data_IF_885216224915
#
_entry.id   IF_885216224915
#
_cell.length_a   1.000
_cell.length_b   1.000
_cell.length_c   1.000
_cell.angle_alpha   90.00
_cell.angle_beta   90.00
_cell.angle_gamma   90.00
#
_symmetry.space_group_name_H-M   'P 1'
#
loop_
_entity.id
_entity.type
_entity.pdbx_description
1 polymer ?
#
# COMPACT_ATOMS: atom_id res chain seq x y z
N UNK A 1 20.92 20.29 29.29
CA UNK A 1 19.01 20.26 28.97
C UNK A 1 18.83 19.65 28.22
N UNK A 2 18.29 18.03 27.46
CA UNK A 2 18.39 17.45 26.47
C UNK A 2 17.30 18.08 25.78
N UNK A 3 17.31 18.25 24.11
CA UNK A 3 16.21 18.81 23.55
C UNK A 3 15.77 17.49 23.02
N UNK A 4 14.12 17.38 24.14
CA UNK A 4 13.44 16.43 23.32
C UNK A 4 12.64 16.75 22.34
N UNK A 5 12.85 16.13 21.30
CA UNK A 5 12.47 16.21 20.37
C UNK A 5 11.17 15.80 20.57
N UNK A 6 10.07 15.92 19.65
CA UNK A 6 8.67 16.15 19.26
C UNK A 6 8.34 14.51 19.55
N UNK A 7 8.09 14.07 20.41
CA UNK A 7 7.66 12.03 19.82
C UNK A 7 6.52 11.72 18.37
N UNK A 8 7.55 10.91 17.80
CA UNK A 8 7.38 10.61 16.44
C UNK A 8 6.20 10.59 15.90
N UNK A 9 4.85 9.86 16.71
CA UNK A 9 3.54 9.98 16.47
C UNK A 9 3.11 11.61 16.24
N UNK A 10 3.39 12.14 17.85
CA UNK A 10 2.82 13.87 17.78
C UNK A 10 3.43 14.04 16.28
N UNK A 11 4.55 13.99 16.14
CA UNK A 11 4.81 14.50 14.30
C UNK A 11 4.53 14.54 13.02
N UNK A 12 3.21 13.15 13.60
CA UNK A 12 2.97 12.76 12.47
C UNK A 12 1.90 13.25 12.27
N UNK A 13 1.28 13.56 13.89
CA UNK A 13 -0.19 13.77 13.40
C UNK A 13 -0.10 15.37 13.18
N UNK A 14 1.14 15.87 13.45
CA UNK A 14 0.61 17.43 13.19
C UNK A 14 0.89 18.08 11.84
N UNK A 15 1.79 16.87 10.99
CA UNK A 15 1.97 16.38 9.70
C UNK A 15 0.37 16.26 8.94
N UNK A 16 0.07 15.38 9.45
CA UNK A 16 -1.17 15.24 8.79
C UNK A 16 -2.71 16.49 9.38
N UNK A 17 -2.20 17.11 9.91
CA UNK A 17 -3.29 18.37 10.83
C UNK A 17 -2.68 19.48 9.62
N UNK A 18 -1.40 19.91 9.21
CA UNK A 18 -1.01 20.79 8.29
C UNK A 18 -1.36 20.57 6.76
N UNK A 19 -1.48 19.23 6.29
CA UNK A 19 -2.12 18.82 4.79
C UNK A 19 -3.59 18.54 4.69
N UNK A 20 -4.26 18.86 5.71
CA UNK A 20 -5.46 18.36 5.87
C UNK A 20 -6.03 17.02 5.59
N UNK A 21 -5.27 15.97 6.14
CA UNK A 21 -5.13 14.75 6.18
C UNK A 21 -5.84 13.77 7.88
N UNK A 22 -7.16 13.31 7.43
CA UNK A 22 -8.22 12.99 8.04
C UNK A 22 -8.13 11.72 8.85
N UNK A 23 -7.53 10.84 7.85
CA UNK A 23 -7.12 9.48 8.71
C UNK A 23 -5.78 9.16 7.91
N UNK A 24 -5.39 7.88 8.63
CA UNK A 24 -3.80 7.03 7.74
C UNK A 24 -4.01 5.49 7.78
N UNK A 25 -3.60 5.03 6.93
CA UNK A 25 -3.14 3.66 7.38
C UNK A 25 -1.68 3.66 7.87
N UNK A 26 -1.28 2.94 8.85
CA UNK A 26 0.35 3.23 9.51
C UNK A 26 0.84 1.83 8.16
N UNK A 27 1.73 1.86 7.49
CA UNK A 27 2.06 0.69 6.64
C UNK A 27 3.44 0.36 7.92
N UNK A 28 3.17 -0.97 7.99
CA UNK A 28 4.06 -1.81 8.98
C UNK A 28 5.52 -1.87 8.46
N UNK A 29 6.51 -1.10 9.11
CA UNK A 29 7.67 -0.86 8.66
C UNK A 29 8.43 -2.16 8.51
N UNK A 30 9.49 -3.27 7.10
CA UNK A 30 10.11 -4.24 7.24
C UNK A 30 10.78 -4.51 8.04
N UNK A 31 11.51 -3.32 8.61
CA UNK A 31 13.14 -3.47 9.24
C UNK A 31 12.36 -4.04 10.86
N UNK A 32 10.96 -4.04 10.83
CA UNK A 32 10.65 -4.31 12.14
C UNK A 32 10.20 -6.01 12.41
N UNK A 33 10.18 -6.54 11.02
CA UNK A 33 9.77 -7.67 10.73
C UNK A 33 8.39 -8.07 10.72
N UNK A 34 8.26 -9.35 11.87
CA UNK A 34 6.84 -9.76 12.32
C UNK A 34 6.44 -9.02 13.89
N UNK A 35 7.21 -8.05 13.96
CA UNK A 35 7.32 -7.40 15.69
C UNK A 35 6.01 -6.25 15.33
N UNK A 36 4.81 -6.24 15.43
CA UNK A 36 3.81 -5.37 15.17
C UNK A 36 3.86 -4.26 16.47
N UNK A 37 4.09 -4.18 17.30
CA UNK A 37 4.38 -3.46 18.29
C UNK A 37 3.94 -1.91 18.62
N UNK A 38 4.85 -1.50 17.36
CA UNK A 38 5.04 0.03 17.20
C UNK A 38 3.86 0.05 16.50
N UNK A 39 3.26 -0.56 15.78
CA UNK A 39 2.09 0.41 14.77
C UNK A 39 0.72 -0.31 15.53
N UNK A 40 0.99 -1.33 16.75
CA UNK A 40 -0.44 -1.66 17.48
C UNK A 40 -0.22 -0.69 19.05
N UNK A 41 0.61 0.13 19.10
CA UNK A 41 1.22 1.20 19.94
C UNK A 41 0.09 2.54 19.42
N UNK A 42 0.37 2.73 18.29
CA UNK A 42 -0.35 3.89 17.26
C UNK A 42 -1.61 3.99 17.01
N UNK A 43 -2.21 2.53 16.99
CA UNK A 43 -3.59 1.94 17.05
C UNK A 43 -4.17 2.09 18.25
N UNK A 44 -3.63 2.08 19.58
CA UNK A 44 -3.83 1.85 20.90
C UNK A 44 -4.72 3.32 21.01
N UNK A 45 -3.71 4.26 20.71
CA UNK A 45 -3.13 5.55 21.10
C UNK A 45 -4.07 6.16 20.72
N UNK A 46 -4.43 6.38 19.56
CA UNK A 46 -5.35 7.44 17.89
C UNK A 46 -6.02 6.21 17.10
N UNK A 47 -7.10 5.38 17.66
CA UNK A 47 -8.14 4.60 17.13
C UNK A 47 -8.93 4.80 16.47
N UNK A 48 -9.35 6.64 16.23
CA UNK A 48 -10.46 7.47 15.59
C UNK A 48 -9.29 7.65 13.92
N UNK A 49 -8.36 7.37 14.23
CA UNK A 49 -7.51 8.33 13.06
C UNK A 49 -6.61 7.13 12.13
N UNK A 50 -6.43 5.93 12.71
CA UNK A 50 -5.82 5.39 12.10
C UNK A 50 -6.11 3.69 12.16
N UNK A 51 -5.62 2.80 10.76
CA UNK A 51 -6.01 1.77 10.50
C UNK A 51 -4.43 1.64 10.30
N UNK A 52 -3.97 -0.16 10.46
CA UNK A 52 -2.46 -0.65 10.14
C UNK A 52 -2.48 -1.64 8.99
N UNK A 53 -1.32 -2.25 8.75
CA UNK A 53 -1.27 -2.95 7.96
C UNK A 53 0.26 -3.89 8.88
N UNK A 54 0.23 -5.14 8.08
CA UNK A 54 0.96 -6.56 9.21
C UNK A 54 1.71 -6.59 8.12
N UNK A 55 2.98 -7.38 8.32
CA UNK A 55 3.86 -8.18 7.34
C UNK A 55 4.51 -9.44 8.71
N UNK A 56 4.09 -10.61 7.83
CA UNK A 56 5.10 -11.91 8.23
C UNK A 56 5.36 -12.24 6.87
N UNK A 57 6.61 -13.00 7.12
CA UNK A 57 7.92 -13.82 6.22
C UNK A 57 6.48 -14.73 5.57
N UNK A 58 7.03 -14.97 4.57
CA UNK A 58 5.97 -16.31 4.01
C UNK A 58 6.79 -17.31 4.22
N UNK A 59 8.13 -17.60 4.84
CA UNK A 59 8.92 -19.07 4.66
C UNK A 59 8.89 -19.35 6.16
N UNK A 60 7.70 -18.44 7.21
CA UNK A 60 7.40 -18.68 8.30
C UNK A 60 5.95 -19.73 8.86
N UNK A 61 5.90 -21.02 8.46
CA UNK A 61 4.88 -21.66 8.89
C UNK A 61 3.95 -21.53 9.97
N UNK A 62 4.16 -20.78 10.46
CA UNK A 62 3.10 -20.52 11.36
C UNK A 62 2.67 -18.99 11.01
N UNK A 63 3.21 -18.26 10.18
CA UNK A 63 2.59 -16.81 9.49
C UNK A 63 1.48 -16.48 9.27
N UNK A 64 0.49 -18.12 8.66
CA UNK A 64 -0.98 -17.49 8.37
C UNK A 64 -1.61 -17.79 10.44
N UNK A 65 -1.16 -18.91 10.96
CA UNK A 65 -1.88 -18.55 12.36
C UNK A 65 -1.70 -17.48 13.12
N UNK A 66 -0.52 -17.07 12.80
CA UNK A 66 -0.39 -15.79 14.12
C UNK A 66 -0.83 -14.38 13.04
N UNK A 67 -1.07 -14.75 11.55
CA UNK A 67 -1.77 -13.02 11.45
C UNK A 67 -3.34 -13.37 11.55
N UNK A 68 -3.50 -14.66 11.83
CA UNK A 68 -5.33 -14.88 12.36
C UNK A 68 -5.38 -14.29 14.07
N UNK A 69 -4.33 -14.38 14.58
CA UNK A 69 -4.44 -14.22 16.19
C UNK A 69 -4.00 -12.34 15.73
N UNK A 70 -3.38 -12.04 15.56
CA UNK A 70 -2.92 -10.50 15.26
C UNK A 70 -4.37 -9.85 14.99
N UNK A 71 -4.96 -10.59 13.58
CA UNK A 71 -5.95 -9.46 13.85
C UNK A 71 -7.43 -9.66 14.55
N UNK A 72 -7.42 -11.16 15.07
CA UNK A 72 -8.53 -10.89 16.67
C UNK A 72 -8.08 -9.97 17.77
N UNK A 73 -6.75 -9.71 17.79
CA UNK A 73 -6.56 -9.58 18.72
C UNK A 73 -6.75 -7.25 18.34
N UNK A 74 -6.58 -6.79 17.34
CA UNK A 74 -6.29 -6.03 16.56
C UNK A 74 -7.13 -5.38 15.29
N UNK A 75 -8.83 -5.52 15.05
CA UNK A 75 -9.54 -5.61 14.21
C UNK A 75 -9.13 -4.47 13.21
N UNK A 76 -8.50 -3.55 13.53
CA UNK A 76 -7.69 -1.86 13.02
C UNK A 76 -6.60 -2.64 12.21
N UNK A 77 -5.97 -3.63 12.13
CA UNK A 77 -5.12 -4.45 11.08
C UNK A 77 -6.21 -4.27 10.09
N UNK A 78 -5.84 -4.17 8.21
CA UNK A 78 -6.96 -4.09 7.80
C UNK A 78 -6.14 -4.33 6.31
N UNK A 79 -4.70 -4.74 6.34
CA UNK A 79 -3.53 -5.39 5.38
C UNK A 79 -3.01 -6.26 5.99
N UNK A 80 -2.26 -6.91 4.73
CA UNK A 80 -1.12 -7.90 5.06
C UNK A 80 -0.49 -7.40 3.53
N UNK A 81 0.83 -7.30 4.17
CA UNK A 81 1.94 -6.38 3.04
C UNK A 81 2.90 -7.82 2.73
N UNK A 82 3.03 -7.88 1.31
CA UNK A 82 4.09 -8.74 0.81
C UNK A 82 5.18 -7.71 0.48
N UNK A 83 6.63 -8.19 0.79
CA UNK A 83 7.34 -7.66 0.14
C UNK A 83 8.70 -8.92 -0.42
N UNK A 84 8.79 -8.15 -2.00
CA UNK A 84 8.72 -9.33 -2.92
C UNK A 84 10.75 -9.46 -2.28
N UNK A 85 11.23 -8.28 -2.28
CA UNK A 85 12.45 -7.97 -2.16
C UNK A 85 13.41 -6.93 -1.30
N UNK A 86 14.61 -7.02 -0.29
CA UNK A 86 15.27 -6.13 0.26
C UNK A 86 16.46 -5.79 -0.83
N UNK A 87 16.81 -5.03 -1.39
CA UNK A 87 18.35 -4.96 -1.73
C UNK A 87 18.32 -6.28 -2.93
N UNK A 88 19.48 -7.35 -2.38
CA UNK A 88 19.74 -8.41 -2.85
C UNK A 88 19.06 -9.33 -2.20
N UNK A 89 18.18 -9.29 -1.20
CA UNK A 89 17.47 -9.90 -0.48
C UNK A 89 15.85 -10.53 -1.13
N UNK A 90 15.82 -11.81 -1.04
CA UNK A 90 14.53 -12.18 -1.76
C UNK A 90 13.38 -12.93 -0.43
N UNK A 91 12.27 -11.96 0.02
CA UNK A 91 11.63 -12.78 0.93
C UNK A 91 10.91 -13.98 0.18
N UNK A 92 10.13 -13.80 -1.04
CA UNK A 92 9.50 -15.01 -1.34
C UNK A 92 10.30 -15.49 -2.97
N UNK A 93 10.31 -16.29 -3.24
CA UNK A 93 10.62 -16.88 -4.67
C UNK A 93 9.66 -16.75 -5.50
N UNK A 94 8.19 -16.95 -5.42
CA UNK A 94 7.31 -16.98 -5.93
C UNK A 94 5.97 -16.90 -5.54
N UNK A 95 5.16 -15.80 -6.03
CA UNK A 95 3.59 -16.09 -6.08
C UNK A 95 2.99 -17.37 -5.83
N UNK A 96 3.28 -18.50 -6.59
CA UNK A 96 3.13 -19.79 -6.45
C UNK A 96 3.21 -20.74 -5.20
N UNK A 97 4.19 -20.27 -4.60
CA UNK A 97 4.99 -20.75 -3.28
C UNK A 97 3.44 -21.17 -3.13
N UNK A 98 3.61 -22.56 -1.91
CA UNK A 98 2.83 -23.07 -1.40
C UNK A 98 2.65 -22.36 0.18
N UNK A 99 3.78 -21.94 0.87
CA UNK A 99 3.69 -20.82 2.02
C UNK A 99 3.34 -19.20 1.51
N UNK A 100 3.78 -19.01 0.82
CA UNK A 100 3.17 -17.53 0.53
C UNK A 100 1.32 -17.41 0.06
N UNK A 101 1.55 -18.55 -0.97
CA UNK A 101 -0.40 -18.79 -1.04
C UNK A 101 -1.33 -18.89 0.29
N UNK A 102 -0.69 -19.97 1.42
CA UNK A 102 -0.90 -19.99 2.51
C UNK A 102 -1.23 -18.67 3.43
N UNK A 103 -0.39 -17.43 3.48
CA UNK A 103 -0.49 -16.06 3.73
C UNK A 103 -1.74 -15.91 3.50
N UNK A 104 -1.45 -15.18 1.98
CA UNK A 104 -2.58 -14.71 0.94
C UNK A 104 -3.70 -15.70 1.56
N UNK A 105 -3.97 -16.40 1.27
CA UNK A 105 -5.50 -17.34 1.23
C UNK A 105 -6.25 -16.95 2.51
N UNK A 106 -5.48 -16.67 3.92
CA UNK A 106 -5.56 -16.53 5.57
C UNK A 106 -5.85 -15.71 5.18
N UNK A 107 -5.11 -14.18 4.66
CA UNK A 107 -5.00 -12.69 4.77
C UNK A 107 -6.92 -12.68 3.66
N UNK A 108 -6.77 -12.98 2.89
CA UNK A 108 -8.20 -12.78 2.27
C UNK A 108 -9.35 -13.44 3.18
N UNK A 109 -9.18 -14.12 3.76
CA UNK A 109 -10.34 -15.24 4.62
C UNK A 109 -10.47 -14.34 5.97
N UNK A 110 -9.76 -13.23 6.06
CA UNK A 110 -9.55 -12.24 7.46
C UNK A 110 -10.14 -11.02 6.65
N UNK A 111 -10.57 -10.77 5.19
CA UNK A 111 -11.05 -9.47 4.64
C UNK A 111 -10.18 -8.83 4.65
N UNK A 112 -8.60 -9.18 4.68
CA UNK A 112 -7.75 -8.05 4.14
C UNK A 112 -7.26 -7.62 3.03
N UNK A 113 -6.87 -6.20 2.78
CA UNK A 113 -6.02 -6.01 1.57
C UNK A 113 -5.10 -6.73 1.80
N UNK A 114 -4.48 -7.33 0.31
CA UNK A 114 -3.21 -7.61 0.07
C UNK A 114 -2.23 -6.47 -0.67
N UNK A 115 -1.73 -5.94 0.28
CA UNK A 115 -0.66 -4.75 0.17
C UNK A 115 0.67 -5.80 -0.74
N UNK A 116 0.79 -4.77 -2.04
CA UNK A 116 2.35 -5.83 -2.21
C UNK A 116 3.05 -4.53 -3.16
N UNK A 117 4.31 -4.78 -2.34
CA UNK A 117 5.66 -3.99 -2.72
C UNK A 117 6.49 -5.20 -3.41
N UNK A 118 6.59 -4.81 -4.70
CA UNK A 118 6.80 -5.45 -5.56
C UNK A 118 7.19 -4.90 -6.67
N UNK A 119 8.07 -5.66 -7.77
CA UNK A 119 9.06 -4.65 -9.06
C UNK A 119 7.87 -5.22 -9.99
N UNK A 120 7.82 -4.47 -11.47
CA UNK A 120 7.07 -5.12 -12.34
C UNK A 120 7.29 -6.82 -12.59
N UNK A 121 8.56 -7.63 -12.48
CA UNK A 121 8.41 -8.84 -12.62
C UNK A 121 7.18 -10.05 -11.99
N UNK A 122 6.89 -9.70 -10.81
CA UNK A 122 6.23 -10.30 -10.18
C UNK A 122 4.70 -9.96 -11.02
N UNK A 123 4.12 -9.29 -12.01
CA UNK A 123 2.85 -9.08 -12.66
C UNK A 123 2.34 -10.28 -13.15
N UNK A 124 2.80 -10.76 -13.72
CA UNK A 124 2.09 -12.18 -14.18
C UNK A 124 1.68 -13.02 -13.55
N UNK A 125 2.69 -13.52 -11.99
CA UNK A 125 2.52 -14.21 -11.07
C UNK A 125 0.99 -13.81 -10.18
N UNK A 126 1.39 -12.30 -9.90
CA UNK A 126 0.13 -11.83 -9.21
C UNK A 126 -1.47 -12.02 -10.27
N UNK A 127 -1.37 -11.78 -11.40
CA UNK A 127 -2.60 -11.98 -12.31
C UNK A 127 -2.92 -13.57 -12.45
N UNK A 128 -2.06 -14.81 -12.20
CA UNK A 128 -1.94 -16.23 -12.04
C UNK A 128 -3.32 -16.41 -10.48
N UNK A 129 -2.60 -15.64 -9.51
CA UNK A 129 -3.36 -15.97 -7.65
C UNK A 129 -4.32 -14.92 -8.51
N UNK A 130 -4.60 -13.89 -8.56
CA UNK A 130 -6.15 -13.27 -9.03
C UNK A 130 -6.80 -13.76 -10.06
N UNK A 131 -6.43 -14.69 -10.86
CA UNK A 131 -7.49 -15.27 -11.81
C UNK A 131 -8.04 -16.73 -11.04
N UNK A 132 -7.04 -17.28 -9.88
CA UNK A 132 -7.59 -18.15 -8.72
C UNK A 132 -8.69 -18.02 -7.64
N UNK A 133 -8.37 -16.52 -7.44
CA UNK A 133 -8.89 -15.73 -6.35
C UNK A 133 -9.48 -14.28 -6.88
N UNK A 134 -10.24 -14.48 -7.86
CA UNK A 134 -10.55 -12.96 -8.24
C UNK A 134 -11.70 -12.25 -7.54
N UNK A 135 -12.00 -12.57 -6.36
CA UNK A 135 -12.80 -10.99 -4.79
C UNK A 135 -11.29 -10.55 -4.58
N UNK A 136 -10.06 -11.10 -4.06
CA UNK A 136 -8.92 -10.57 -3.64
C UNK A 136 -8.86 -8.62 -4.23
N UNK A 137 -9.15 -8.20 -3.02
CA UNK A 137 -8.62 -6.80 -3.08
C UNK A 137 -6.87 -6.88 -2.98
N UNK A 138 -6.41 -5.69 -3.88
CA UNK A 138 -4.96 -6.01 -3.95
C UNK A 138 -5.01 -4.19 -3.83
N UNK A 139 -3.61 -4.00 -3.07
CA UNK A 139 -3.19 -2.68 -3.57
C UNK A 139 -1.75 -2.87 -3.74
N UNK A 140 -1.27 -2.12 -4.90
CA UNK A 140 0.32 -2.22 -5.18
C UNK A 140 1.15 -1.29 -4.48
N UNK A 141 1.72 -1.46 -4.52
CA UNK A 141 3.25 -0.18 -3.96
C UNK A 141 3.63 0.93 -4.59
N UNK A 142 4.07 1.56 -4.62
CA UNK A 142 4.86 2.67 -5.53
C UNK A 142 4.83 2.19 -7.03
N UNK A 143 3.73 2.35 -7.48
CA UNK A 143 3.60 2.35 -8.98
C UNK A 143 4.42 0.78 -9.14
N UNK A 144 4.50 -0.39 -8.43
CA UNK A 144 5.35 -1.98 -9.09
C UNK A 144 6.41 -1.29 -9.09
N UNK A 145 7.22 -0.19 -8.08
CA UNK A 145 9.05 -0.38 -8.29
C UNK A 145 9.20 0.58 -10.32
N UNK A 146 8.74 0.68 -11.22
CA UNK A 146 8.81 0.91 -12.24
C UNK A 146 10.45 0.79 -12.82
N UNK A 147 11.14 1.20 -11.91
CA UNK A 147 12.88 1.27 -12.30
C UNK A 147 13.93 0.24 -11.94
N UNK A 148 12.56 -0.69 -11.56
CA UNK A 148 13.48 -2.25 -11.06
C UNK A 148 13.00 -3.42 -12.46
N UNK A 149 12.44 -2.77 -13.17
CA UNK A 149 11.86 -3.72 -14.18
C UNK A 149 12.01 -2.88 -15.90
N UNK A 150 11.87 -3.63 -17.17
CA UNK A 150 11.14 -3.31 -18.16
C UNK A 150 10.17 -2.68 -19.18
N UNK A 151 10.14 -2.19 -19.76
CA UNK A 151 8.84 -1.27 -20.69
C UNK A 151 8.02 -3.01 -20.99
N UNK A 152 8.45 -4.24 -20.81
CA UNK A 152 7.71 -5.23 -21.41
C UNK A 152 6.90 -5.72 -20.10
N UNK A 153 7.55 -5.81 -18.92
CA UNK A 153 7.27 -6.14 -17.52
C UNK A 153 6.43 -5.37 -16.85
N UNK A 154 6.61 -3.98 -17.10
CA UNK A 154 5.49 -2.55 -16.19
C UNK A 154 4.21 -2.94 -17.56
N UNK A 155 4.25 -2.95 -19.01
CA UNK A 155 3.37 -3.23 -19.73
C UNK A 155 2.17 -4.50 -18.91
N UNK A 156 3.00 -5.57 -18.24
CA UNK A 156 2.28 -6.26 -17.14
C UNK A 156 1.67 -6.44 -16.43
N UNK A 157 2.26 -4.92 -15.54
CA UNK A 157 1.38 -4.59 -14.36
C UNK A 157 0.16 -3.44 -14.96
N UNK A 158 0.40 -2.91 -15.75
CA UNK A 158 -0.90 -1.87 -16.21
C UNK A 158 -1.88 -3.18 -16.57
N UNK A 159 -1.28 -4.01 -17.25
CA UNK A 159 -2.81 -5.44 -17.60
C UNK A 159 -3.41 -5.20 -16.43
N UNK A 160 -2.46 -5.58 -15.27
CA UNK A 160 -3.45 -5.64 -13.74
C UNK A 160 -4.88 -4.68 -13.59
N UNK A 161 -4.82 -3.82 -14.38
CA UNK A 161 -6.12 -2.77 -14.72
C UNK A 161 -7.32 -3.31 -15.40
N UNK A 162 -7.15 -4.87 -15.83
CA UNK A 162 -8.26 -5.60 -15.65
C UNK A 162 -8.95 -6.62 -14.73
N UNK A 163 -8.03 -6.17 -13.83
CA UNK A 163 -8.70 -6.83 -12.38
C UNK A 163 -9.56 -5.65 -11.90
N UNK A 164 -10.60 -5.84 -11.72
CA UNK A 164 -11.74 -4.65 -10.96
C UNK A 164 -10.97 -4.06 -9.44
N UNK A 165 -10.41 -5.09 -8.71
CA UNK A 165 -10.06 -5.30 -7.40
C UNK A 165 -8.47 -4.75 -6.92
N UNK A 166 -7.88 -4.34 -8.09
CA UNK A 166 -6.61 -4.28 -7.93
C UNK A 166 -6.68 -2.70 -8.02
N UNK A 167 -5.91 -1.90 -7.05
CA UNK A 167 -5.36 -0.55 -6.25
C UNK A 167 -4.13 -0.49 -7.14
N UNK A 168 -3.59 1.00 -6.90
CA UNK A 168 -2.52 1.21 -7.55
C UNK A 168 -1.93 2.61 -6.38
N UNK A 169 -1.25 2.37 -6.12
CA UNK A 169 -0.72 3.76 -4.73
C UNK A 169 0.46 4.22 -5.54
N UNK A 170 -0.77 5.68 -5.97
CA UNK A 170 0.29 7.04 -6.23
C UNK A 170 1.27 7.13 -5.21
N UNK A 171 2.55 6.80 -5.16
CA UNK A 171 3.44 7.57 -4.24
C UNK A 171 4.72 6.50 -4.59
N UNK A 172 6.10 7.04 -3.75
CA UNK A 172 6.92 6.70 -3.94
C UNK A 172 7.93 7.14 -5.32
N UNK A 173 7.59 8.36 -6.02
CA UNK A 173 8.04 8.92 -7.36
C UNK A 173 9.18 9.02 -6.67
N UNK A 174 9.78 9.36 -5.79
CA UNK A 174 11.33 9.91 -5.11
C UNK A 174 12.00 8.96 -5.65
N UNK A 175 11.78 7.35 -5.72
CA UNK A 175 12.74 6.56 -5.74
C UNK A 175 13.32 6.30 -7.47
N UNK A 176 12.34 7.20 -8.26
CA UNK A 176 13.00 7.49 -9.90
C UNK A 176 12.70 8.73 -10.33
N UNK A 177 12.53 9.87 -9.66
CA UNK A 177 12.81 11.23 -9.91
C UNK A 177 13.54 11.81 -8.85
N UNK A 178 13.83 13.58 -9.24
CA UNK A 178 14.46 13.83 -8.16
C UNK A 178 13.82 15.49 -7.59
N UNK A 179 12.98 15.92 -8.89
CA UNK A 179 12.13 17.19 -8.65
C UNK A 179 11.12 17.34 -7.49
N UNK A 180 11.50 17.36 -6.59
CA UNK A 180 10.97 17.19 -5.21
C UNK A 180 10.21 18.75 -4.89
N UNK A 181 8.96 18.93 -4.28
CA UNK A 181 8.56 17.98 -3.41
C UNK A 181 7.28 17.05 -4.52
N UNK A 182 6.84 17.60 -5.90
CA UNK A 182 6.00 16.84 -6.18
C UNK A 182 6.25 15.69 -7.54
N UNK A 183 7.46 15.69 -7.84
CA UNK A 183 8.10 14.58 -8.87
C UNK A 183 7.05 15.23 -9.91
N UNK A 184 6.95 15.98 -10.64
CA UNK A 184 6.32 16.63 -11.86
C UNK A 184 6.77 16.09 -13.14
N UNK A 185 8.14 15.94 -12.95
CA UNK A 185 8.97 15.55 -14.47
C UNK A 185 8.45 13.87 -14.32
N UNK A 186 8.06 13.28 -13.46
CA UNK A 186 7.26 11.62 -13.86
C UNK A 186 5.52 12.00 -14.06
N UNK A 187 5.63 13.35 -14.48
CA UNK A 187 4.10 13.35 -14.33
C UNK A 187 3.61 12.31 -16.07
N UNK A 188 4.40 12.50 -17.38
CA UNK A 188 4.25 11.65 -18.34
C UNK A 188 3.97 10.25 -18.29
N UNK A 189 4.85 9.45 -17.09
CA UNK A 189 4.35 8.22 -16.50
C UNK A 189 3.42 8.09 -16.06
N UNK A 190 2.97 8.49 -14.95
CA UNK A 190 1.98 8.47 -14.07
C UNK A 190 0.85 8.75 -14.78
N UNK A 191 0.85 10.01 -15.97
CA UNK A 191 -0.30 9.98 -16.86
C UNK A 191 -0.53 8.64 -17.26
N UNK A 192 0.11 7.53 -17.74
CA UNK A 192 -0.33 6.18 -18.33
C UNK A 192 -0.79 5.47 -17.44
N UNK A 193 -0.32 5.40 -15.86
CA UNK A 193 -0.66 4.50 -15.11
C UNK A 193 -2.41 4.69 -14.62
N UNK A 194 -2.48 6.15 -14.78
CA UNK A 194 -3.57 6.99 -13.99
C UNK A 194 -4.74 6.31 -14.93
N UNK A 195 -4.32 6.68 -16.61
CA UNK A 195 -5.38 6.31 -17.40
C UNK A 195 -5.43 4.85 -17.49
N UNK A 196 -5.11 3.89 -17.33
CA UNK A 196 -5.60 2.71 -16.89
C UNK A 196 -5.95 2.03 -15.68
N UNK A 197 -6.09 2.47 -14.85
CA UNK A 197 -6.73 2.22 -13.35
C UNK A 197 -7.34 2.71 -13.28
N UNK A 198 -7.66 4.36 -13.61
CA UNK A 198 -8.77 5.00 -13.26
C UNK A 198 -8.54 5.58 -11.93
N UNK A 199 -9.11 6.87 -11.56
CA UNK A 199 -9.10 7.85 -10.49
C UNK A 199 -9.78 6.76 -9.15
N UNK A 200 -10.59 5.30 -9.37
CA UNK A 200 -11.66 4.62 -8.86
C UNK A 200 -10.90 3.25 -8.40
N UNK A 201 -9.50 3.43 -8.58
CA UNK A 201 -8.55 2.46 -8.19
C UNK A 201 -7.07 3.09 -7.69
N UNK A 202 -7.00 3.97 -8.02
CA UNK A 202 -5.62 5.16 -7.32
C UNK A 202 -6.14 5.19 -5.47
N UNK A 203 -4.97 5.21 -5.10
CA UNK A 203 -5.04 5.64 -3.89
C UNK A 203 -3.92 6.34 -3.92
N UNK A 204 -3.58 7.44 -2.99
CA UNK A 204 -2.83 8.34 -2.50
C UNK A 204 -1.84 8.00 -1.49
N UNK A 205 -0.63 7.66 -1.44
CA UNK A 205 0.02 7.48 -0.03
C UNK A 205 1.62 8.20 0.46
N UNK A 206 1.46 8.15 1.37
CA UNK A 206 3.14 9.55 1.97
C UNK A 206 2.91 10.58 1.35
N UNK A 207 3.86 11.60 2.02
CA UNK A 207 4.01 13.03 1.83
C UNK A 207 2.87 13.95 2.00
N UNK A 208 2.99 14.41 1.22
CA UNK A 208 1.33 15.71 0.96
C UNK A 208 0.46 15.15 -0.12
N UNK A 209 -0.78 15.14 -0.02
CA UNK A 209 -1.72 15.28 -0.74
C UNK A 209 -1.86 15.73 -2.21
N UNK A 210 -0.67 17.11 -2.32
CA UNK A 210 -0.75 17.97 -3.12
C UNK A 210 -0.29 16.67 -4.42
N UNK A 211 0.67 15.71 -4.41
CA UNK A 211 0.64 14.81 -5.41
C UNK A 211 -0.22 14.17 -6.34
N UNK A 212 -1.22 14.52 -6.02
CA UNK A 212 -2.39 14.02 -6.32
C UNK A 212 -2.95 14.64 -7.45
N UNK A 213 -2.73 16.26 -7.08
CA UNK A 213 -3.25 17.22 -7.56
C UNK A 213 -2.37 18.04 -8.57
N UNK A 214 -0.77 17.76 -8.09
CA UNK A 214 0.18 17.69 -9.88
C UNK A 214 0.00 16.50 -10.87
N UNK A 215 -0.27 15.35 -10.31
CA UNK A 215 -0.06 14.01 -11.16
C UNK A 215 -1.74 14.08 -11.97
N UNK A 216 -2.55 14.63 -11.21
CA UNK A 216 -4.18 14.71 -11.73
C UNK A 216 -4.41 15.82 -11.91
N UNK A 217 -3.84 16.26 -12.53
CA UNK A 217 -4.71 18.35 -13.09
C UNK A 217 -5.77 18.04 -13.82
N UNK A 218 -5.85 17.23 -15.12
CA UNK A 218 -7.03 16.59 -16.15
C UNK A 218 -8.11 16.34 -15.46
N UNK A 219 -8.32 16.10 -14.10
CA UNK A 219 -9.32 15.28 -13.83
C UNK A 219 -10.00 16.16 -12.56
N UNK A 220 -10.96 15.73 -12.46
CA UNK A 220 -12.20 16.46 -11.46
C UNK A 220 -11.47 16.77 -10.38
N UNK A 221 -12.39 17.61 -9.35
CA UNK A 221 -11.49 17.44 -8.10
C UNK A 221 -12.36 16.27 -7.18
N UNK A 222 -13.69 15.42 -7.86
CA UNK A 222 -14.28 14.45 -7.46
C UNK A 222 -13.67 13.49 -7.33
N UNK A 223 -12.99 13.38 -8.29
CA UNK A 223 -11.86 12.23 -8.87
C UNK A 223 -10.73 12.01 -7.99
N UNK A 224 -9.99 13.39 -7.97
CA UNK A 224 -8.71 13.54 -6.99
C UNK A 224 -9.19 13.07 -5.55
N UNK A 225 -10.44 13.70 -4.87
CA UNK A 225 -11.08 13.19 -3.44
C UNK A 225 -10.97 11.65 -3.50
N UNK A 226 -11.00 11.11 -4.69
CA UNK A 226 -11.27 9.64 -4.17
C UNK A 226 -10.36 9.32 -4.40
N UNK A 227 -8.62 9.77 -4.84
CA UNK A 227 -6.98 9.52 -4.90
C UNK A 227 -7.07 9.59 -3.51
N UNK A 228 -7.13 11.00 -2.83
CA UNK A 228 -6.81 10.96 -1.75
C UNK A 228 -7.29 10.75 -0.61
N UNK A 229 -8.33 10.03 -0.26
CA UNK A 229 -9.14 9.31 0.47
C UNK A 229 -10.07 8.16 0.50
N UNK A 230 -11.09 8.68 -0.42
CA UNK A 230 -12.28 7.83 -1.05
C UNK A 230 -12.33 6.92 -1.16
N UNK A 231 -11.28 6.19 -1.95
CA UNK A 231 -11.02 4.58 -2.47
C UNK A 231 -11.46 4.18 -1.11
N UNK A 232 -10.35 4.53 -0.07
CA UNK A 232 -9.97 4.06 1.39
C UNK A 232 -11.18 3.97 2.24
N UNK A 233 -11.44 5.23 1.94
CA UNK A 233 -12.89 5.10 3.48
C UNK A 233 -13.65 4.20 2.72
N UNK A 234 -14.02 4.10 0.79
CA UNK A 234 -15.00 3.26 0.60
C UNK A 234 -15.00 1.63 1.40
N UNK A 235 -13.66 1.28 0.78
CA UNK A 235 -13.28 -0.62 0.89
C UNK A 235 -13.33 -0.38 2.86
N UNK A 236 -12.74 0.18 3.50
CA UNK A 236 -12.57 0.17 4.92
C UNK A 236 -14.11 0.52 5.61
N UNK A 237 -15.32 1.15 5.19
CA UNK A 237 -16.52 1.69 4.91
C UNK A 237 -15.90 2.37 6.34
N UNK A 238 -15.19 3.69 6.34
CA UNK A 238 -15.05 4.59 6.93
C UNK A 238 -15.06 5.93 6.76
N UNK A 239 -16.22 6.66 7.85
CA UNK A 239 -16.32 7.83 7.90
C UNK A 239 -15.78 9.05 8.72
N UNK A 240 -14.32 9.87 8.33
CA UNK A 240 -13.89 11.03 9.31
C UNK A 240 -14.99 11.55 9.74
N UNK A 241 -14.95 11.59 10.88
CA UNK A 241 -15.60 12.36 12.34
C UNK A 241 -15.58 13.67 12.35
#
# INVERSE_FOLDING_TARGET
MSKRGMEPLAVYMEHMRNEGIDGAILVHPEPYGDDHRLVLDCLEREPALFFGTSLFYPKDDDAPQRLGDLVSEQPRIIATRFHAHRGKEQYLDSFSDKSVLALWQKAVELGLIIELHIGPNCALQVAEVLRDQPDTVVLIDHLAEPHMGDATEFAEVLDLARFDNVYMKLSGLGHFSKDEPLYESARPFTRRVIAEFGPQRLVWGSGSPGIVDAHMEAYSETDRALVKGGNLARLLGWVPT
#
